data_IF_497412728233
#
_entry.id   IF_497412728233
#
_cell.length_a   1.000
_cell.length_b   1.000
_cell.length_c   1.000
_cell.angle_alpha   90.00
_cell.angle_beta   90.00
_cell.angle_gamma   90.00
#
_symmetry.space_group_name_H-M   'P 1'
#
loop_
_entity.id
_entity.type
_entity.pdbx_description
1 polymer ?
#
# COMPACT_ATOMS: atom_id res chain seq x y z
N UNK A 1 -37.96 4.33 -20.32
CA UNK A 1 -37.26 3.07 -19.40
C UNK A 1 -35.81 2.87 -20.32
N UNK A 2 -36.25 2.46 -21.53
CA UNK A 2 -34.61 2.41 -21.56
C UNK A 2 -33.42 3.89 -21.49
N UNK A 3 -33.97 4.81 -21.63
CA UNK A 3 -33.08 6.04 -21.59
C UNK A 3 -32.60 5.66 -19.95
N UNK A 4 -33.14 5.60 -18.91
CA UNK A 4 -32.54 5.30 -17.37
C UNK A 4 -31.50 3.84 -17.06
N UNK A 5 -31.68 2.92 -18.55
CA UNK A 5 -30.69 1.52 -18.22
C UNK A 5 -29.23 2.16 -18.76
N UNK A 6 -29.62 2.97 -19.86
CA UNK A 6 -28.11 3.52 -20.19
C UNK A 6 -27.35 4.60 -19.35
N UNK A 7 -27.70 5.25 -18.95
CA UNK A 7 -27.39 6.10 -17.96
C UNK A 7 -26.75 5.23 -16.62
N UNK A 8 -27.45 4.45 -16.24
CA UNK A 8 -26.87 3.39 -15.01
C UNK A 8 -25.19 2.85 -15.66
N UNK A 9 -25.29 2.31 -16.77
CA UNK A 9 -24.33 1.49 -17.37
C UNK A 9 -23.31 2.35 -17.42
N UNK A 10 -23.73 3.94 -18.12
CA UNK A 10 -22.55 4.74 -18.16
C UNK A 10 -22.09 4.53 -16.76
N UNK A 11 -22.42 5.36 -15.71
CA UNK A 11 -22.22 5.98 -14.71
C UNK A 11 -21.47 4.58 -14.02
N UNK A 12 -22.03 3.00 -14.41
CA UNK A 12 -21.40 2.08 -13.87
C UNK A 12 -19.73 1.99 -14.77
N UNK A 13 -19.80 1.80 -15.64
CA UNK A 13 -18.42 1.70 -16.40
C UNK A 13 -17.64 3.22 -16.13
N UNK A 14 -18.11 4.25 -16.21
CA UNK A 14 -17.21 5.41 -15.49
C UNK A 14 -16.32 5.17 -13.76
N UNK A 15 -17.29 4.72 -13.02
CA UNK A 15 -17.04 4.26 -12.00
C UNK A 15 -15.63 2.88 -12.06
N UNK A 16 -16.29 2.35 -12.88
CA UNK A 16 -15.57 1.36 -12.95
C UNK A 16 -13.35 1.36 -13.49
N UNK A 17 -13.60 2.71 -13.96
CA UNK A 17 -12.56 3.03 -15.10
C UNK A 17 -11.56 3.84 -13.81
N UNK A 18 -12.57 4.55 -12.96
CA UNK A 18 -12.32 5.69 -11.67
C UNK A 18 -11.44 4.37 -11.00
N UNK A 19 -12.23 3.52 -10.18
CA UNK A 19 -11.71 2.27 -9.64
C UNK A 19 -10.72 1.91 -9.96
N UNK A 20 -10.39 1.27 -11.55
CA UNK A 20 -8.94 0.93 -12.33
C UNK A 20 -7.52 1.79 -12.15
N UNK A 21 -8.51 3.37 -12.46
CA UNK A 21 -7.12 4.12 -11.79
C UNK A 21 -6.69 4.45 -10.90
N UNK A 22 -7.63 4.22 -9.52
CA UNK A 22 -7.00 4.56 -8.66
C UNK A 22 -6.58 2.94 -7.98
N UNK A 23 -6.71 1.57 -8.31
CA UNK A 23 -6.05 0.58 -8.02
C UNK A 23 -4.70 0.76 -8.92
N UNK A 24 -4.47 1.08 -9.78
CA UNK A 24 -3.04 1.60 -10.57
C UNK A 24 -2.35 2.44 -9.84
N UNK A 25 -3.10 3.97 -9.11
CA UNK A 25 -2.15 4.87 -8.31
C UNK A 25 -1.93 4.09 -6.64
N UNK A 26 -2.78 3.29 -6.02
CA UNK A 26 -3.02 2.66 -5.16
C UNK A 26 -2.11 1.38 -4.93
N UNK A 27 -1.72 1.02 -6.30
CA UNK A 27 -0.80 -0.30 -6.37
C UNK A 27 0.47 0.05 -7.05
N UNK A 28 0.48 1.49 -6.99
CA UNK A 28 1.67 2.31 -7.54
C UNK A 28 3.00 1.97 -6.29
N UNK A 29 3.90 1.57 -6.80
CA UNK A 29 5.11 1.39 -5.87
C UNK A 29 5.17 2.55 -4.78
N UNK A 30 4.90 3.88 -5.59
CA UNK A 30 5.16 4.80 -4.58
C UNK A 30 3.83 4.47 -3.13
N UNK A 31 2.86 4.47 -3.36
CA UNK A 31 1.91 3.99 -2.27
C UNK A 31 2.13 2.81 -1.58
N UNK A 32 2.55 2.42 -1.31
CA UNK A 32 3.59 1.24 -1.15
C UNK A 32 4.57 1.46 0.35
N UNK A 33 5.68 2.01 -0.09
CA UNK A 33 6.84 2.74 0.11
C UNK A 33 5.78 4.12 0.95
N UNK A 34 5.42 5.06 0.64
CA UNK A 34 4.47 5.81 1.51
C UNK A 34 4.01 5.05 2.99
N UNK A 35 2.74 3.91 2.71
CA UNK A 35 2.47 3.33 3.42
C UNK A 35 3.64 2.24 4.92
N UNK A 36 4.69 1.82 3.95
CA UNK A 36 5.42 1.56 5.04
C UNK A 36 6.33 2.51 6.21
N UNK A 37 6.45 4.01 5.50
CA UNK A 37 7.22 5.12 6.28
C UNK A 37 6.16 5.12 7.19
N UNK A 38 4.82 5.43 6.77
CA UNK A 38 3.81 5.71 8.26
C UNK A 38 4.01 4.27 8.98
N UNK A 39 4.14 2.64 8.77
CA UNK A 39 3.82 1.97 9.21
C UNK A 39 5.11 1.91 10.45
N UNK A 40 6.45 2.41 9.77
CA UNK A 40 7.63 2.11 10.74
C UNK A 40 7.88 3.26 12.01
N UNK A 41 6.91 4.46 11.27
CA UNK A 41 6.59 5.57 11.94
C UNK A 41 5.88 5.29 13.43
N UNK A 42 4.54 4.85 13.28
CA UNK A 42 3.84 4.28 14.54
C UNK A 42 4.57 3.10 14.85
N UNK A 43 4.99 2.21 14.64
CA UNK A 43 5.78 1.30 15.16
C UNK A 43 6.77 1.67 16.63
N UNK A 44 7.51 3.01 15.69
CA UNK A 44 8.64 3.57 16.30
C UNK A 44 8.08 4.45 17.38
N UNK A 45 6.64 4.61 17.34
CA UNK A 45 6.04 5.63 18.86
C UNK A 45 5.59 4.84 19.77
N UNK A 46 5.00 3.45 19.22
CA UNK A 46 4.75 2.59 19.84
C UNK A 46 5.49 2.25 20.88
N UNK A 47 6.64 2.46 20.03
CA UNK A 47 8.02 1.64 20.84
C UNK A 47 8.48 2.44 21.91
N UNK A 48 8.42 4.14 21.60
CA UNK A 48 9.32 5.05 21.76
C UNK A 48 9.18 5.16 23.39
N UNK A 49 7.77 4.65 23.99
CA UNK A 49 7.52 5.08 25.39
C UNK A 49 8.24 3.64 25.81
N UNK A 50 8.29 2.64 25.23
CA UNK A 50 9.09 1.29 26.33
C UNK A 50 10.70 1.12 26.12
N UNK A 51 11.22 2.73 25.56
CA UNK A 51 12.74 2.21 25.90
C UNK A 51 13.34 3.59 26.00
N UNK A 52 12.46 4.77 26.01
CA UNK A 52 13.24 5.83 26.30
C UNK A 52 14.56 7.06 25.73
N UNK A 53 14.82 5.92 24.30
CA UNK A 53 15.88 6.55 23.98
C UNK A 53 15.48 6.82 22.73
N UNK A 54 16.49 7.75 21.74
CA UNK A 54 15.87 8.31 20.63
C UNK A 54 16.53 7.43 19.53
N UNK A 55 18.14 7.16 19.93
CA UNK A 55 18.50 6.21 19.53
C UNK A 55 18.31 4.72 19.10
N UNK A 56 17.37 4.09 20.32
CA UNK A 56 17.12 2.84 20.09
C UNK A 56 15.90 2.86 19.03
N UNK A 57 15.13 3.93 18.97
CA UNK A 57 13.62 4.56 18.49
C UNK A 57 14.52 4.38 16.87
N UNK A 58 15.28 5.04 16.59
CA UNK A 58 15.86 5.29 15.43
C UNK A 58 16.29 3.68 14.56
N UNK A 59 16.60 2.47 15.04
CA UNK A 59 17.07 1.50 15.13
C UNK A 59 15.77 0.74 14.71
N UNK A 60 14.94 0.88 15.58
CA UNK A 60 13.79 0.34 15.58
C UNK A 60 12.63 0.98 13.90
N UNK A 61 12.77 2.44 13.70
CA UNK A 61 12.83 2.54 12.47
C UNK A 61 13.02 1.99 10.92
N UNK A 62 14.45 2.32 11.61
CA UNK A 62 15.27 1.25 10.18
C UNK A 62 15.00 0.27 9.78
N UNK A 63 15.15 -0.69 10.93
CA UNK A 63 14.73 -2.09 11.12
C UNK A 63 13.74 -2.46 10.27
N UNK A 64 12.06 -1.82 11.11
CA UNK A 64 11.17 -2.61 10.55
C UNK A 64 11.01 -1.86 8.65
N UNK A 65 11.75 -0.55 8.55
CA UNK A 65 11.40 -0.13 7.52
C UNK A 65 12.17 -0.88 5.99
N UNK A 66 13.34 -1.69 6.44
CA UNK A 66 13.93 -2.25 5.81
C UNK A 66 13.72 -4.11 5.77
N UNK A 67 12.94 -4.06 6.84
CA UNK A 67 11.67 -5.51 6.82
C UNK A 67 10.76 -5.23 5.85
N UNK A 68 9.96 -4.60 5.96
CA UNK A 68 8.60 -3.84 4.96
C UNK A 68 9.05 -3.52 3.39
N UNK A 69 10.65 -3.50 3.54
CA UNK A 69 11.13 -3.41 1.55
C UNK A 69 10.90 -4.45 1.32
N UNK A 70 11.77 -5.51 2.31
CA UNK A 70 12.58 -6.85 1.89
C UNK A 70 10.75 -7.52 1.87
N UNK A 71 9.77 -7.56 2.55
CA UNK A 71 8.67 -7.84 2.38
C UNK A 71 7.74 -7.92 1.03
N UNK A 72 7.79 -6.36 0.70
CA UNK A 72 7.28 -6.06 -0.44
C UNK A 72 7.86 -6.43 -1.55
N UNK A 73 9.16 -6.76 -1.56
CA UNK A 73 9.98 -7.17 -2.85
C UNK A 73 9.65 -8.82 -2.94
N UNK A 74 9.96 -9.62 -1.81
CA UNK A 74 9.26 -10.72 -1.77
C UNK A 74 7.87 -10.86 -2.25
N UNK A 75 7.22 -10.27 -1.82
CA UNK A 75 5.53 -10.02 -2.52
C UNK A 75 5.29 -10.08 -3.81
N UNK A 76 6.21 -9.08 -4.14
CA UNK A 76 5.91 -8.53 -5.74
C UNK A 76 6.74 -8.98 -6.79
N UNK A 77 8.16 -10.71 -6.11
CA UNK A 77 8.57 -11.81 -6.83
C UNK A 77 7.57 -12.85 -6.28
N UNK A 78 6.78 -12.90 -5.68
CA UNK A 78 6.24 -14.03 -5.71
C UNK A 78 4.55 -13.91 -6.02
N UNK A 79 3.88 -12.96 -6.49
CA UNK A 79 3.01 -12.70 -7.20
C UNK A 79 3.52 -12.78 -8.54
N UNK A 80 4.89 -11.97 -9.25
CA UNK A 80 4.96 -12.27 -10.43
C UNK A 80 5.79 -13.76 -10.62
N UNK A 81 5.36 -14.53 -10.02
CA UNK A 81 6.10 -16.04 -10.19
C UNK A 81 5.36 -17.04 -10.24
N UNK A 82 3.46 -16.29 -10.05
CA UNK A 82 2.32 -17.03 -10.17
C UNK A 82 2.49 -17.25 -11.89
N UNK A 83 2.37 -18.02 -12.71
CA UNK A 83 2.06 -17.97 -13.90
C UNK A 83 0.92 -17.93 -13.67
N UNK A 84 0.20 -16.45 -14.45
CA UNK A 84 -1.27 -16.58 -14.98
C UNK A 84 -1.12 -16.19 -16.51
N UNK A 85 -0.65 -17.84 -17.53
CA UNK A 85 -1.70 -17.94 -18.27
C UNK A 85 -0.91 -19.81 -18.72
#
# INVERSE_FOLDING_TARGET
MRLFLDTKKYTRNIQQIDIEILNKVLSSGYFVFLDLIFWSFLLTMLTFEAHGSIFIGFIIFVSSYVFGVILYSLLNLWLKEQPGD
#
